data_IF_214762987510
#
_entry.id   IF_214762987510
#
_cell.length_a   1.000
_cell.length_b   1.000
_cell.length_c   1.000
_cell.angle_alpha   90.00
_cell.angle_beta   90.00
_cell.angle_gamma   90.00
#
_symmetry.space_group_name_H-M   'P 1'
#
loop_
_entity.id
_entity.type
_entity.pdbx_description
1 polymer ?
#
# COMPACT_ATOMS: atom_id res chain seq x y z
N UNK A 1 17.91 -37.33 23.91
CA UNK A 1 16.60 -37.15 24.59
C UNK A 1 16.36 -36.03 25.10
N UNK A 2 15.76 -35.39 24.56
CA UNK A 2 15.44 -33.81 25.05
C UNK A 2 14.14 -33.27 24.85
N UNK A 3 13.59 -32.83 26.05
CA UNK A 3 11.62 -32.81 26.08
C UNK A 3 11.71 -31.52 25.10
N UNK A 4 10.33 -31.83 24.46
CA UNK A 4 9.40 -31.13 23.63
C UNK A 4 8.27 -29.84 24.75
N UNK A 5 9.10 -28.72 24.56
CA UNK A 5 8.31 -27.67 24.66
C UNK A 5 7.27 -26.97 24.08
N UNK A 6 6.32 -26.91 23.43
CA UNK A 6 5.49 -26.47 21.87
C UNK A 6 4.63 -25.41 23.30
N UNK A 7 4.68 -24.24 23.12
CA UNK A 7 4.19 -23.09 23.98
C UNK A 7 2.90 -23.41 22.92
N UNK A 8 1.84 -23.41 23.47
CA UNK A 8 0.56 -23.17 22.93
C UNK A 8 0.12 -21.36 22.68
N UNK A 9 0.38 -20.45 21.99
CA UNK A 9 -0.05 -19.27 22.71
C UNK A 9 -1.24 -18.79 21.86
N UNK A 10 -2.36 -18.87 22.64
CA UNK A 10 -3.83 -18.96 22.36
C UNK A 10 -4.02 -17.06 22.59
N UNK A 11 -3.54 -16.55 21.51
CA UNK A 11 -4.24 -15.03 21.19
C UNK A 11 -5.32 -15.16 21.45
N UNK A 12 -5.91 -14.52 22.48
CA UNK A 12 -7.73 -14.26 22.75
C UNK A 12 -7.96 -12.87 21.84
N UNK A 13 -8.60 -13.26 20.68
CA UNK A 13 -9.28 -11.70 19.66
C UNK A 13 -10.54 -11.44 20.25
N UNK A 14 -10.36 -10.39 21.20
CA UNK A 14 -11.54 -9.65 21.62
C UNK A 14 -11.79 -8.88 20.74
N UNK A 15 -13.24 -9.20 19.97
CA UNK A 15 -13.71 -8.36 19.13
C UNK A 15 -14.81 -7.33 20.05
N UNK A 16 -13.95 -6.54 20.21
CA UNK A 16 -14.91 -4.66 20.57
C UNK A 16 -15.96 -4.75 19.47
N UNK A 17 -17.41 -5.11 19.91
CA UNK A 17 -18.12 -4.85 18.74
C UNK A 17 -18.45 -3.46 19.67
N UNK A 18 -17.72 -2.21 18.91
CA UNK A 18 -18.30 -0.95 19.06
C UNK A 18 -20.05 -1.00 18.71
N UNK A 19 -20.54 0.19 18.76
CA UNK A 19 -21.92 0.31 18.17
C UNK A 19 -21.26 1.51 16.96
N UNK A 20 -21.01 1.18 16.05
CA UNK A 20 -20.83 2.30 14.93
C UNK A 20 -21.95 2.75 14.71
N UNK A 21 -21.92 3.99 15.32
CA UNK A 21 -23.02 5.19 14.35
C UNK A 21 -21.85 5.88 13.54
N UNK A 22 -21.41 5.28 12.89
CA UNK A 22 -20.77 5.46 11.65
C UNK A 22 -22.30 5.99 10.60
N UNK A 23 -22.34 6.64 10.31
CA UNK A 23 -23.13 7.31 9.28
C UNK A 23 -22.61 6.51 7.85
N UNK A 24 -23.86 6.14 6.92
CA UNK A 24 -22.79 5.53 5.89
C UNK A 24 -22.11 6.01 5.11
N UNK A 25 -22.07 7.77 4.80
CA UNK A 25 -21.08 8.08 4.26
C UNK A 25 -19.68 7.92 5.04
N UNK A 26 -19.10 7.85 6.19
CA UNK A 26 -17.90 6.63 6.80
C UNK A 26 -17.72 5.50 6.58
N UNK A 27 -18.64 5.08 6.47
CA UNK A 27 -18.51 3.24 5.70
C UNK A 27 -17.96 3.24 4.16
N UNK A 28 -19.26 4.46 3.15
CA UNK A 28 -18.87 4.73 1.97
C UNK A 28 -17.15 5.17 1.67
N UNK A 29 -16.87 6.11 2.68
CA UNK A 29 -15.35 6.17 2.10
C UNK A 29 -14.37 5.54 2.73
N UNK A 30 -14.31 4.41 3.28
CA UNK A 30 -13.49 3.33 4.06
C UNK A 30 -13.96 2.03 3.16
N UNK A 31 -14.87 2.12 2.13
CA UNK A 31 -14.70 1.12 1.26
C UNK A 31 -14.22 1.78 0.37
N UNK A 32 -14.14 3.42 -0.25
CA UNK A 32 -13.52 4.13 -1.47
C UNK A 32 -11.98 3.72 -1.50
N UNK A 33 -11.67 4.42 0.02
CA UNK A 33 -10.23 4.10 0.39
C UNK A 33 -9.60 2.78 0.48
N UNK A 34 -10.47 1.47 0.48
CA UNK A 34 -9.94 0.12 0.50
C UNK A 34 -9.89 0.34 -0.83
N UNK A 35 -10.86 -0.16 -1.87
CA UNK A 35 -11.16 0.02 -3.05
C UNK A 35 -9.85 0.49 -3.94
N UNK A 36 -9.77 1.79 -3.65
CA UNK A 36 -7.95 2.41 -3.82
C UNK A 36 -6.90 2.00 -3.74
N UNK A 37 -7.32 1.90 -2.63
CA UNK A 37 -5.64 1.26 -1.61
C UNK A 37 -5.43 -0.31 -2.50
N UNK A 38 -6.30 -1.01 -2.40
CA UNK A 38 -6.29 -2.44 -3.22
C UNK A 38 -5.80 -2.12 -4.76
N UNK A 39 -6.38 -1.45 -5.43
CA UNK A 39 -5.96 -0.93 -6.69
C UNK A 39 -4.91 -0.30 -7.09
N UNK A 40 -4.03 0.26 -6.06
CA UNK A 40 -2.65 0.77 -5.74
C UNK A 40 -1.79 -0.29 -5.00
N UNK A 41 -1.86 -1.89 -4.32
CA UNK A 41 -1.59 -2.84 -4.08
C UNK A 41 -1.22 -3.45 -5.50
N UNK A 42 -2.57 -3.24 -6.44
CA UNK A 42 -2.29 -4.30 -7.74
C UNK A 42 -1.12 -3.72 -8.72
N UNK A 43 -1.23 -2.04 -8.58
CA UNK A 43 -0.30 -1.60 -9.46
C UNK A 43 1.40 -1.43 -8.75
N UNK A 44 1.20 -1.69 -8.13
CA UNK A 44 2.74 -2.01 -6.97
C UNK A 44 3.23 -3.56 -6.99
N UNK A 45 2.00 -4.91 -7.54
CA UNK A 45 2.62 -5.90 -8.07
C UNK A 45 3.25 -5.81 -9.39
N UNK A 46 2.48 -5.14 -10.06
CA UNK A 46 2.79 -4.83 -11.87
C UNK A 46 4.01 -4.11 -11.88
N UNK A 47 4.37 -3.27 -11.14
CA UNK A 47 5.94 -2.88 -11.11
C UNK A 47 6.93 -3.98 -10.36
N UNK A 48 6.56 -4.20 -8.87
CA UNK A 48 7.42 -5.56 -8.80
C UNK A 48 7.91 -6.50 -9.90
N UNK A 49 6.85 -7.09 -10.61
CA UNK A 49 6.86 -7.36 -11.96
C UNK A 49 7.75 -7.26 -12.91
N UNK A 50 7.20 -5.70 -13.35
CA UNK A 50 8.14 -5.00 -14.27
C UNK A 50 9.38 -4.78 -14.30
N UNK A 51 9.60 -4.16 -12.77
CA UNK A 51 11.25 -4.10 -11.91
C UNK A 51 11.92 -5.28 -12.22
N UNK A 52 11.40 -6.66 -11.95
CA UNK A 52 12.08 -7.56 -12.31
C UNK A 52 12.17 -8.25 -13.31
N UNK A 53 11.61 -7.34 -14.54
CA UNK A 53 11.89 -7.77 -16.25
C UNK A 53 12.56 -6.41 -16.55
N UNK A 54 12.66 -5.88 -15.91
CA UNK A 54 13.18 -4.10 -15.98
C UNK A 54 14.57 -4.53 -16.90
N UNK A 55 15.35 -5.36 -16.60
CA UNK A 55 16.53 -5.51 -17.49
C UNK A 55 16.62 -5.62 -19.04
N UNK A 56 15.41 -5.82 -19.61
CA UNK A 56 14.36 -5.60 -20.70
C UNK A 56 13.93 -4.55 -21.11
N UNK A 57 13.05 -3.98 -20.33
CA UNK A 57 12.06 -2.67 -20.55
C UNK A 57 12.01 -1.68 -19.73
N UNK A 58 12.55 -0.43 -19.24
CA UNK A 58 12.71 0.64 -18.44
C UNK A 58 11.40 1.45 -18.67
N UNK A 59 10.89 1.17 -20.18
CA UNK A 59 9.39 1.71 -20.07
C UNK A 59 8.21 1.36 -19.30
N UNK A 60 8.74 -0.37 -19.11
CA UNK A 60 7.24 -0.78 -18.21
C UNK A 60 6.93 -0.59 -17.14
N UNK A 61 8.37 -0.44 -16.02
CA UNK A 61 8.42 0.32 -14.94
C UNK A 61 7.44 1.82 -15.04
N UNK A 62 8.12 2.53 -15.76
CA UNK A 62 7.55 3.93 -15.30
C UNK A 62 6.31 4.15 -16.18
N UNK A 63 5.70 3.27 -16.83
CA UNK A 63 3.97 3.21 -17.03
C UNK A 63 3.22 2.72 -15.92
N UNK A 64 3.69 1.56 -15.16
CA UNK A 64 3.52 1.27 -13.57
C UNK A 64 3.76 2.33 -12.88
N UNK A 65 4.75 3.36 -12.53
CA UNK A 65 4.82 3.89 -11.82
C UNK A 65 3.71 5.27 -12.45
N UNK A 66 3.61 5.73 -13.06
CA UNK A 66 2.48 6.38 -13.48
C UNK A 66 1.03 6.18 -13.18
N UNK A 67 0.91 4.22 -13.53
CA UNK A 67 -0.42 4.52 -12.84
C UNK A 67 -0.80 4.34 -10.79
N UNK A 68 0.43 4.22 -10.39
CA UNK A 68 0.49 4.28 -9.04
C UNK A 68 0.24 5.93 -8.49
N UNK A 69 0.96 6.94 -9.57
CA UNK A 69 0.94 8.44 -8.82
C UNK A 69 -0.12 8.70 -9.08
N UNK A 70 -1.22 8.08 -10.95
CA UNK A 70 -2.56 9.15 -10.88
C UNK A 70 -3.54 7.83 -9.80
N UNK A 71 -3.37 7.10 -9.45
CA UNK A 71 -4.53 6.25 -7.84
C UNK A 71 -3.89 7.36 -6.39
N UNK A 72 -2.90 7.23 -6.68
CA UNK A 72 -2.25 8.56 -5.62
C UNK A 72 -3.55 9.79 -5.17
N UNK A 73 -3.23 10.14 -6.97
CA UNK A 73 -3.39 11.86 -6.46
C UNK A 73 -4.89 11.76 -6.76
N UNK A 74 -6.10 10.81 -7.28
CA UNK A 74 -7.21 10.30 -6.70
C UNK A 74 -7.47 10.26 -5.30
N UNK A 75 -6.85 9.42 -4.64
CA UNK A 75 -6.85 9.08 -3.16
C UNK A 75 -6.83 10.43 -2.40
N UNK A 76 -5.98 11.50 -2.51
CA UNK A 76 -5.24 12.73 -2.20
C UNK A 76 -6.75 13.68 -2.14
N UNK A 77 -7.12 13.52 -3.08
CA UNK A 77 -8.52 14.74 -3.60
C UNK A 77 -9.63 13.66 -2.51
N UNK A 78 -9.60 13.07 -2.32
CA UNK A 78 -10.59 12.05 -1.44
C UNK A 78 -10.91 11.97 0.15
N UNK A 79 -9.34 12.26 -0.04
CA UNK A 79 -8.89 11.78 1.96
C UNK A 79 -8.16 12.94 2.56
N UNK A 80 -8.57 13.33 3.82
CA UNK A 80 -7.87 14.55 4.72
C UNK A 80 -6.46 14.36 4.93
N UNK A 81 -5.48 15.56 5.50
CA UNK A 81 -4.47 15.63 5.80
C UNK A 81 -4.37 14.27 7.16
N UNK A 82 -5.26 13.56 7.57
CA UNK A 82 -5.06 12.16 8.24
C UNK A 82 -4.03 11.22 8.53
N UNK A 83 -4.51 10.25 8.45
CA UNK A 83 -3.14 9.21 8.58
C UNK A 83 -3.17 8.60 7.22
N UNK A 84 -4.50 8.60 6.83
CA UNK A 84 -4.42 8.33 4.87
C UNK A 84 -3.53 8.95 4.29
N UNK A 85 -3.83 10.56 4.17
CA UNK A 85 -2.74 11.22 3.46
C UNK A 85 -1.18 11.53 3.88
N UNK A 86 -1.12 11.14 5.14
CA UNK A 86 0.79 10.69 5.36
C UNK A 86 0.88 9.56 4.96
N UNK A 87 -0.03 8.30 4.93
CA UNK A 87 0.58 7.45 3.60
C UNK A 87 0.57 7.37 2.57
N UNK A 88 -0.61 8.11 1.66
CA UNK A 88 -0.40 8.52 0.69
C UNK A 88 0.77 9.22 0.01
N UNK A 89 1.25 10.12 1.03
CA UNK A 89 2.51 11.18 1.22
C UNK A 89 4.28 10.12 0.74
N UNK A 90 3.70 8.68 1.75
CA UNK A 90 4.96 8.45 1.88
C UNK A 90 5.17 7.34 0.81
N UNK A 91 3.92 6.75 0.04
CA UNK A 91 4.30 6.20 -1.02
C UNK A 91 4.60 6.89 -2.07
N UNK A 92 4.16 7.97 -2.21
CA UNK A 92 4.65 9.31 -3.89
C UNK A 92 5.99 9.34 -3.72
N UNK A 93 6.63 9.41 -2.28
CA UNK A 93 8.25 9.59 -1.94
C UNK A 93 8.90 8.12 -2.48
N UNK A 94 8.48 7.09 -1.60
CA UNK A 94 9.02 5.76 -2.31
C UNK A 94 8.93 5.67 -3.69
N UNK A 95 7.72 5.58 -4.33
CA UNK A 95 7.31 5.57 -6.24
C UNK A 95 8.51 6.55 -6.34
N UNK A 96 8.55 7.98 -6.63
CA UNK A 96 9.46 8.71 -6.89
C UNK A 96 10.64 8.63 -6.90
N UNK A 97 11.33 7.50 -5.42
CA UNK A 97 12.80 6.85 -5.22
C UNK A 97 12.50 6.03 -6.44
N UNK A 98 12.23 5.28 -6.81
CA UNK A 98 11.95 3.80 -7.59
C UNK A 98 11.77 4.85 -9.04
N UNK A 99 11.60 5.61 -9.66
CA UNK A 99 11.81 6.41 -10.83
C UNK A 99 12.77 6.99 -11.02
N UNK A 100 13.55 7.32 -9.72
CA UNK A 100 14.66 8.43 -9.52
C UNK A 100 15.68 6.77 -9.86
N UNK A 101 15.48 6.25 -9.41
CA UNK A 101 16.43 4.52 -9.65
C UNK A 101 16.59 4.37 -11.25
N UNK A 102 15.48 3.99 -11.94
CA UNK A 102 15.00 3.75 -12.89
C UNK A 102 15.49 4.65 -14.21
N UNK A 103 14.96 5.86 -14.24
CA UNK A 103 16.10 6.96 -14.76
C UNK A 103 17.43 7.24 -14.56
N UNK A 104 18.18 6.60 -13.47
CA UNK A 104 19.64 6.86 -13.44
C UNK A 104 20.17 5.45 -14.17
N UNK A 105 19.32 5.01 -14.46
CA UNK A 105 20.07 3.58 -14.73
C UNK A 105 20.29 2.85 -13.60
N UNK A 106 19.90 2.50 -12.42
CA UNK A 106 20.32 1.94 -11.20
C UNK A 106 19.49 1.28 -10.69
N UNK A 107 19.70 -0.09 -10.57
CA UNK A 107 18.73 -1.39 -9.52
C UNK A 107 18.08 -0.35 -9.17
N UNK A 108 16.28 -0.20 -9.51
CA UNK A 108 15.28 0.27 -8.24
C UNK A 108 15.63 -0.71 -7.46
N UNK A 109 15.10 -0.38 -6.05
CA UNK A 109 14.20 -1.20 -5.19
C UNK A 109 12.99 -0.86 -4.71
N UNK A 110 11.66 -2.08 -5.04
CA UNK A 110 10.44 -1.71 -4.76
C UNK A 110 10.19 -1.95 -3.39
N UNK A 111 10.98 -2.54 -2.38
CA UNK A 111 10.39 -2.88 -1.20
C UNK A 111 10.01 -1.44 -0.59
N UNK A 112 10.41 -0.43 -0.70
CA UNK A 112 9.64 0.82 0.32
C UNK A 112 8.08 0.75 -0.35
N UNK A 113 8.36 0.80 -1.43
CA UNK A 113 6.44 0.97 -1.99
C UNK A 113 5.85 -0.10 -1.90
N UNK A 114 6.14 -1.27 -1.95
CA UNK A 114 5.33 -2.51 -0.86
C UNK A 114 5.08 -1.81 0.52
N UNK A 115 6.02 -1.83 1.24
CA UNK A 115 5.73 -1.06 2.70
C UNK A 115 4.71 -0.32 2.81
N UNK A 116 5.08 0.80 2.10
CA UNK A 116 4.31 2.05 2.23
C UNK A 116 2.75 1.61 1.77
N UNK A 117 2.44 0.87 0.70
CA UNK A 117 1.03 0.85 0.42
C UNK A 117 0.63 -0.63 1.00
N UNK A 118 1.13 -1.30 1.89
CA UNK A 118 0.79 -2.37 3.06
C UNK A 118 0.11 -1.14 3.77
N UNK A 119 1.51 -0.24 4.65
CA UNK A 119 0.61 0.95 5.46
C UNK A 119 -0.79 1.49 5.07
N UNK A 120 -0.59 1.97 4.00
CA UNK A 120 -2.01 2.55 3.14
C UNK A 120 -2.86 1.40 3.27
N UNK A 121 -2.93 0.05 3.04
CA UNK A 121 -4.01 -0.12 2.99
C UNK A 121 -4.39 -0.92 4.53
N UNK A 122 -3.46 -0.55 5.38
CA UNK A 122 -4.01 -0.58 6.60
C UNK A 122 -4.33 0.54 7.54
N UNK A 123 -4.45 1.41 7.15
CA UNK A 123 -5.12 2.81 7.63
C UNK A 123 -6.67 3.04 6.84
N UNK A 124 -6.81 2.67 5.45
CA UNK A 124 -7.71 2.28 4.65
C UNK A 124 -8.81 1.18 5.20
N UNK A 125 -8.23 0.11 6.15
CA UNK A 125 -9.14 -1.10 6.35
C UNK A 125 -9.73 -0.31 8.28
N UNK A 126 -11.20 -0.36 8.03
CA UNK A 126 -11.97 -0.49 9.26
C UNK A 126 -11.41 -1.46 9.98
N UNK A 127 -10.57 -1.40 11.43
CA UNK A 127 -10.41 -2.71 12.29
C UNK A 127 -11.95 -3.00 13.08
#
# INVERSE_FOLDING_TARGET
>A
MSRRKTVTATAAVALVVAPLLLSCSAVDRALDCAGTASTIARSVDDLQQAVSDAGEDPAQADKALDRIDKNLTEMDKETDDGDVGKSVSRLREAVDSVRSDVEAGRTPRTQPVVDAADELTKVCTPG
#
